data_IF_829043038353
#
_entry.id   IF_829043038353
#
_cell.length_a   1.000
_cell.length_b   1.000
_cell.length_c   1.000
_cell.angle_alpha   90.00
_cell.angle_beta   90.00
_cell.angle_gamma   90.00
#
_symmetry.space_group_name_H-M   'P 1'
#
loop_
_entity.id
_entity.type
_entity.pdbx_description
1 polymer ?
#
# COMPACT_ATOMS: atom_id res chain seq x y z
N UNK A 1 -8.56 18.29 2.06
CA UNK A 1 -8.70 17.51 3.67
C UNK A 1 -7.43 16.52 2.99
N UNK A 2 -6.30 15.91 3.85
CA UNK A 2 -5.64 15.34 3.52
C UNK A 2 -6.48 13.85 4.34
N UNK A 3 -6.44 13.07 3.13
CA UNK A 3 -7.14 11.32 3.46
C UNK A 3 -6.33 10.99 4.09
N UNK A 4 -6.68 9.40 4.90
CA UNK A 4 -6.36 8.55 5.71
C UNK A 4 -6.99 7.35 5.59
N UNK A 5 -5.54 6.17 5.02
CA UNK A 5 -5.93 4.92 5.32
C UNK A 5 -6.31 4.90 6.70
N UNK A 6 -7.52 3.88 7.06
CA UNK A 6 -7.87 3.46 8.64
C UNK A 6 -7.08 2.05 8.60
N UNK A 7 -7.26 1.23 9.90
CA UNK A 7 -6.87 0.38 10.07
C UNK A 7 -6.93 -1.18 9.56
N UNK A 8 -8.68 -1.00 8.89
CA UNK A 8 -9.38 -1.86 8.55
C UNK A 8 -9.03 -1.71 6.88
N UNK A 9 -8.51 -0.42 6.82
CA UNK A 9 -7.88 -0.49 4.99
C UNK A 9 -6.83 -1.13 5.31
N UNK A 10 -5.93 -1.04 5.87
CA UNK A 10 -4.76 -2.04 6.16
C UNK A 10 -4.55 -3.30 6.14
N UNK A 11 -5.48 -4.09 7.25
CA UNK A 11 -6.04 -5.14 7.19
C UNK A 11 -6.66 -5.83 5.97
N UNK A 12 -7.23 -5.51 5.18
CA UNK A 12 -8.37 -6.01 3.95
C UNK A 12 -6.85 -5.43 2.88
N UNK A 13 -6.44 -4.20 2.80
CA UNK A 13 -5.44 -4.88 1.68
C UNK A 13 -4.23 -5.93 2.07
N UNK A 14 -3.98 -6.22 3.43
CA UNK A 14 -3.18 -7.33 3.66
C UNK A 14 -3.77 -8.67 3.11
N UNK A 15 -5.30 -8.93 3.53
CA UNK A 15 -6.39 -9.97 3.13
C UNK A 15 -6.11 -10.18 1.75
N UNK A 16 -6.29 -9.57 0.89
CA UNK A 16 -6.47 -9.22 -0.36
C UNK A 16 -4.87 -9.92 -1.10
N UNK A 17 -3.58 -9.03 -1.00
CA UNK A 17 -2.35 -9.40 -1.24
C UNK A 17 -1.95 -10.64 -1.05
N UNK A 18 -2.55 -11.60 0.71
CA UNK A 18 -2.16 -13.21 0.50
C UNK A 18 -3.13 -13.49 -0.27
N UNK A 19 -4.24 -13.47 -0.36
CA UNK A 19 -5.24 -14.51 -1.33
C UNK A 19 -4.83 -14.35 -3.20
N UNK A 20 -4.14 -13.29 -3.26
CA UNK A 20 -3.62 -13.06 -4.66
C UNK A 20 -2.24 -13.95 -4.90
N UNK A 21 -1.61 -14.61 -3.72
CA UNK A 21 0.06 -14.90 -3.69
C UNK A 21 0.76 -14.39 -3.46
N UNK A 22 0.58 -12.85 -3.65
CA UNK A 22 1.66 -12.10 -3.09
C UNK A 22 2.39 -11.66 -1.94
N UNK A 23 3.42 -11.96 -2.12
CA UNK A 23 4.91 -11.87 -0.93
C UNK A 23 5.11 -10.66 -0.13
N UNK A 24 4.14 -9.62 -0.33
CA UNK A 24 4.26 -8.15 0.55
C UNK A 24 2.99 -8.17 1.70
N UNK A 25 3.31 -7.68 2.32
CA UNK A 25 2.33 -6.75 3.46
C UNK A 25 2.30 -5.75 3.61
N UNK A 26 1.47 -4.46 3.73
CA UNK A 26 1.40 -3.21 4.21
C UNK A 26 1.11 -3.23 5.80
N UNK A 27 2.30 -1.95 5.81
CA UNK A 27 2.13 -1.58 7.39
C UNK A 27 1.71 0.37 7.24
N UNK A 28 1.35 0.64 8.36
CA UNK A 28 1.25 1.99 8.63
C UNK A 28 1.87 2.69 9.37
N UNK A 29 2.61 4.00 8.87
CA UNK A 29 3.22 5.00 9.89
C UNK A 29 2.62 6.20 9.76
N UNK A 30 2.37 6.04 11.39
CA UNK A 30 1.98 7.71 11.42
C UNK A 30 3.03 8.81 11.86
N UNK A 31 3.33 9.59 10.93
CA UNK A 31 4.26 10.93 11.01
C UNK A 31 3.34 12.26 11.22
N UNK A 32 3.84 12.52 11.91
CA UNK A 32 3.41 14.44 12.21
C UNK A 32 3.29 15.30 11.05
N UNK A 33 2.40 14.83 10.29
CA UNK A 33 2.57 15.68 9.43
C UNK A 33 1.70 14.93 7.55
N UNK A 34 1.76 13.60 7.51
CA UNK A 34 1.34 13.29 6.70
C UNK A 34 1.28 11.06 6.79
N UNK A 35 0.01 10.65 6.84
CA UNK A 35 0.22 8.93 6.91
C UNK A 35 1.01 8.53 5.67
N UNK A 36 1.92 7.49 5.88
CA UNK A 36 2.27 7.59 5.35
C UNK A 36 2.51 5.59 5.20
N UNK A 37 2.32 4.53 4.18
CA UNK A 37 2.29 3.16 4.08
C UNK A 37 3.06 2.84 3.50
N UNK A 38 3.78 1.18 4.17
CA UNK A 38 4.65 0.85 2.91
C UNK A 38 4.39 -0.99 2.84
N UNK A 39 5.37 -0.93 1.77
CA UNK A 39 5.28 -2.68 1.67
C UNK A 39 6.86 -3.30 2.42
N UNK A 40 6.13 -4.60 3.11
CA UNK A 40 6.97 -5.09 3.17
C UNK A 40 7.13 -5.96 2.50
N UNK A 41 8.22 -6.08 2.32
CA UNK A 41 8.45 -7.58 0.51
C UNK A 41 9.13 -8.49 1.81
N UNK A 42 8.40 -10.03 1.48
CA UNK A 42 9.22 -11.26 1.80
C UNK A 42 9.77 -11.89 0.82
N UNK A 43 10.02 -11.52 -0.40
CA UNK A 43 10.93 -11.66 -1.39
C UNK A 43 12.02 -10.72 -2.07
N UNK A 44 12.57 -10.37 -2.29
CA UNK A 44 13.29 -9.60 -3.11
C UNK A 44 13.41 -9.37 -4.85
N UNK A 45 11.74 -9.80 -5.26
CA UNK A 45 11.93 -10.18 -6.93
C UNK A 45 11.17 -8.39 -7.10
N UNK A 46 11.47 -7.72 -8.02
CA UNK A 46 10.89 -6.64 -8.87
C UNK A 46 9.51 -7.01 -9.01
N UNK A 47 8.83 -8.33 -9.55
CA UNK A 47 7.75 -8.56 -9.96
C UNK A 47 6.72 -8.52 -8.90
N UNK A 48 7.28 -8.81 -7.09
CA UNK A 48 6.34 -8.93 -6.38
C UNK A 48 6.04 -7.56 -5.81
N UNK A 49 6.87 -6.69 -6.14
CA UNK A 49 6.60 -5.05 -5.48
C UNK A 49 5.85 -4.64 -6.68
N UNK A 50 5.87 -4.82 -8.16
CA UNK A 50 4.97 -4.15 -8.75
C UNK A 50 3.67 -4.93 -9.30
N UNK A 51 3.46 -6.44 -8.30
CA UNK A 51 2.40 -6.74 -8.80
C UNK A 51 1.18 -5.77 -6.66
N UNK A 52 2.40 -6.02 -6.14
CA UNK A 52 1.96 -5.56 -4.36
C UNK A 52 0.95 -3.85 -5.13
N UNK A 53 1.92 -3.06 -6.10
CA UNK A 53 1.85 -1.18 -6.19
C UNK A 53 0.49 -1.49 -6.87
N UNK A 54 0.23 -2.53 -7.75
CA UNK A 54 -1.12 -2.37 -8.36
C UNK A 54 -2.38 -2.90 -7.76
N UNK A 55 -1.94 -3.91 -7.04
CA UNK A 55 -3.24 -4.48 -6.16
C UNK A 55 -3.54 -2.75 -5.29
N UNK A 56 -2.53 -2.69 -4.44
CA UNK A 56 -3.31 -1.08 -3.55
C UNK A 56 -3.61 -0.37 -4.11
N UNK A 57 -3.20 0.02 -5.69
CA UNK A 57 -3.66 0.98 -6.50
C UNK A 57 -5.12 0.92 -6.66
N UNK A 58 -5.45 -0.22 -6.92
CA UNK A 58 -6.51 -1.21 -7.54
C UNK A 58 -7.86 -0.74 -6.28
N UNK A 59 -7.06 -1.33 -5.04
CA UNK A 59 -7.45 -1.10 -3.73
C UNK A 59 -8.50 -0.18 -3.35
N UNK A 60 -7.45 1.00 -3.44
CA UNK A 60 -7.55 2.32 -3.04
C UNK A 60 -8.72 3.03 -4.14
N UNK A 61 -8.64 2.99 -5.58
CA UNK A 61 -9.14 3.42 -6.27
C UNK A 61 -10.87 3.12 -6.23
N UNK A 62 -10.96 1.58 -5.56
CA UNK A 62 -12.44 1.14 -5.37
C UNK A 62 -13.23 1.83 -4.47
N UNK A 63 -12.15 2.38 -3.80
CA UNK A 63 -12.94 3.20 -2.30
C UNK A 63 -13.03 4.92 -2.80
N UNK A 64 -12.46 5.38 -4.23
CA UNK A 64 -12.45 7.05 -4.71
C UNK A 64 -11.64 7.77 -4.14
N UNK A 65 -10.35 6.79 -3.73
CA UNK A 65 -9.28 7.14 -2.99
C UNK A 65 -7.96 7.30 -4.41
N UNK A 66 -7.29 8.27 -4.01
CA UNK A 66 -6.22 8.15 -5.08
C UNK A 66 -4.46 8.06 -4.29
N UNK A 67 -3.65 6.97 -4.43
CA UNK A 67 -2.25 6.92 -3.88
C UNK A 67 -1.33 7.33 -4.62
N UNK A 68 -0.47 7.66 -4.51
CA UNK A 68 0.98 8.02 -4.55
C UNK A 68 1.76 7.04 -3.87
N UNK A 69 2.79 6.85 -4.79
CA UNK A 69 4.21 5.89 -4.32
C UNK A 69 5.37 7.19 -4.09
N UNK A 70 6.37 6.73 -3.61
CA UNK A 70 7.33 7.43 -3.19
C UNK A 70 8.50 7.27 -4.68
N UNK A 71 9.07 8.37 -4.91
CA UNK A 71 10.05 8.01 -6.12
C UNK A 71 11.28 7.41 -6.12
N UNK A 72 11.39 6.86 -4.92
CA UNK A 72 13.03 5.81 -4.79
C UNK A 72 12.96 4.74 -5.40
N UNK A 73 12.36 3.76 -4.63
CA UNK A 73 11.77 2.24 -5.08
C UNK A 73 9.95 2.10 -5.26
N UNK A 74 9.21 2.93 -4.85
CA UNK A 74 7.73 3.19 -4.63
C UNK A 74 7.49 2.09 -3.32
N UNK A 75 8.25 2.35 -2.64
CA UNK A 75 7.80 0.95 -1.50
C UNK A 75 7.28 1.90 -0.26
N UNK A 76 7.03 3.05 -0.36
CA UNK A 76 6.29 3.94 0.52
C UNK A 76 5.09 4.47 -1.05
N UNK A 77 3.89 5.01 0.03
CA UNK A 77 3.22 5.20 -0.63
C UNK A 77 1.56 6.00 0.32
N UNK A 78 1.35 7.05 0.15
CA UNK A 78 0.26 7.53 0.80
C UNK A 78 -1.24 7.85 -0.06
N UNK A 79 -2.20 8.15 0.42
CA UNK A 79 -3.51 8.78 0.11
C UNK A 79 -3.14 10.33 -0.38
N UNK A 80 -3.92 10.40 -1.73
CA UNK A 80 -3.38 11.66 -1.97
C UNK A 80 -4.48 12.84 -1.51
#
# INVERSE_FOLDING_TARGET
>A
MAQVANFFDVMNLNALLTRQGIAAEVHLRDACGRQTLWFELQDDTTDTLAKAQNTATTYFASKGKVIEFDIAKGLNFWIK
#
